data_IF_943136718688
#
_entry.id   IF_943136718688
#
_cell.length_a   1.000
_cell.length_b   1.000
_cell.length_c   1.000
_cell.angle_alpha   90.00
_cell.angle_beta   90.00
_cell.angle_gamma   90.00
#
_symmetry.space_group_name_H-M   'P 1'
#
loop_
_entity.id
_entity.type
_entity.pdbx_description
1 polymer ?
#
# COMPACT_ATOMS: atom_id res chain seq x y z
N UNK A 1 3.26 31.50 1.90
CA UNK A 1 1.52 32.18 1.36
C UNK A 1 1.31 32.89 2.54
N UNK A 2 0.83 34.12 1.92
CA UNK A 2 -0.05 34.96 3.16
C UNK A 2 -1.36 34.88 3.12
N UNK A 3 -1.80 34.35 4.22
CA UNK A 3 -3.54 33.98 4.64
C UNK A 3 -4.41 34.62 3.78
N UNK A 4 -4.55 36.16 3.37
CA UNK A 4 -5.36 36.82 3.00
C UNK A 4 -4.47 36.19 0.88
N UNK A 5 -3.90 35.68 0.56
CA UNK A 5 -3.78 35.12 -0.98
C UNK A 5 -4.58 33.82 -0.77
N UNK A 6 -4.48 32.79 0.42
CA UNK A 6 -4.78 31.67 0.62
C UNK A 6 -5.85 31.72 0.59
N UNK A 7 -7.01 32.75 1.57
CA UNK A 7 -8.54 33.08 1.44
C UNK A 7 -8.88 33.34 0.39
N UNK A 8 -8.27 34.05 -0.87
CA UNK A 8 -8.96 34.50 -2.05
C UNK A 8 -8.82 32.90 -3.01
N UNK A 9 -7.70 32.16 -3.02
CA UNK A 9 -7.76 31.19 -3.53
C UNK A 9 -8.56 30.36 -3.09
N UNK A 10 -9.11 30.16 -2.12
CA UNK A 10 -10.16 28.72 -1.60
C UNK A 10 -11.11 29.53 -1.49
N UNK A 11 -11.17 30.83 -1.71
CA UNK A 11 -12.68 30.89 -1.98
C UNK A 11 -13.27 31.10 -0.48
N UNK A 12 -12.35 31.98 0.52
CA UNK A 12 -13.12 31.53 1.85
C UNK A 12 -13.76 32.74 2.26
N UNK A 13 -14.38 32.90 3.56
CA UNK A 13 -14.62 33.93 3.74
C UNK A 13 -13.64 34.02 5.60
N UNK A 14 -13.36 35.40 5.80
CA UNK A 14 -12.29 35.58 6.91
C UNK A 14 -12.77 36.24 7.96
N UNK A 15 -13.46 35.13 9.29
CA UNK A 15 -13.58 35.66 10.28
C UNK A 15 -12.19 35.47 11.13
N UNK A 16 -12.13 37.28 11.57
CA UNK A 16 -10.94 37.48 12.53
C UNK A 16 -10.08 38.74 11.78
N UNK A 17 -9.59 39.80 12.59
CA UNK A 17 -8.71 40.80 12.27
C UNK A 17 -7.51 40.73 11.58
N UNK A 18 -6.48 41.28 11.52
CA UNK A 18 -5.17 41.74 11.29
C UNK A 18 -4.59 40.36 10.44
N UNK A 19 -5.24 39.63 9.64
CA UNK A 19 -4.81 38.35 9.55
C UNK A 19 -3.99 38.97 7.87
N UNK A 20 -4.13 39.34 7.34
CA UNK A 20 -4.20 39.74 5.60
C UNK A 20 -2.09 39.10 5.77
N UNK A 21 -1.39 39.41 6.54
CA UNK A 21 -0.49 39.35 6.28
C UNK A 21 0.78 38.41 6.99
N UNK A 22 -0.40 37.71 7.65
CA UNK A 22 0.03 36.31 8.16
C UNK A 22 0.65 35.13 7.04
N UNK A 23 1.46 34.62 7.57
CA UNK A 23 2.23 33.55 6.55
C UNK A 23 1.79 32.11 7.05
N UNK A 24 0.86 31.55 6.67
CA UNK A 24 0.88 30.29 6.51
C UNK A 24 2.46 29.69 6.11
N UNK A 25 3.09 28.52 6.96
CA UNK A 25 3.92 27.41 6.40
C UNK A 25 3.70 26.47 6.44
N UNK A 26 2.52 25.88 6.61
CA UNK A 26 2.38 24.70 6.31
C UNK A 26 0.99 24.57 6.19
N UNK A 27 0.48 22.69 6.61
CA UNK A 27 -1.16 22.89 7.07
C UNK A 27 -1.46 21.76 7.36
N UNK A 28 -2.03 21.33 8.71
CA UNK A 28 -1.94 19.82 9.60
C UNK A 28 -3.46 19.84 10.08
N UNK A 29 -4.39 18.55 9.68
CA UNK A 29 -5.19 18.39 9.82
C UNK A 29 -5.35 17.17 11.41
N UNK A 30 -4.10 16.92 11.58
CA UNK A 30 -3.70 16.47 12.77
C UNK A 30 -3.22 17.13 13.57
N UNK A 31 -3.45 17.62 14.35
CA UNK A 31 -2.71 18.31 15.40
C UNK A 31 -1.33 17.74 16.01
N UNK A 32 -1.14 16.47 16.30
CA UNK A 32 -0.13 15.94 16.65
C UNK A 32 1.30 16.12 15.66
N UNK A 33 1.14 16.33 14.31
CA UNK A 33 1.77 16.68 13.00
C UNK A 33 1.81 18.32 12.81
N UNK A 34 0.99 18.85 13.68
CA UNK A 34 1.19 20.75 13.10
C UNK A 34 2.30 21.05 13.58
N UNK A 35 3.15 21.95 13.41
CA UNK A 35 3.92 23.04 14.00
C UNK A 35 3.86 24.42 13.71
N UNK A 36 5.21 25.04 14.02
CA UNK A 36 4.11 26.61 14.57
C UNK A 36 4.44 27.16 13.32
N UNK A 37 3.50 28.43 13.02
CA UNK A 37 2.80 28.75 11.80
C UNK A 37 2.15 28.02 10.62
N UNK A 38 1.68 26.67 11.08
CA UNK A 38 0.88 25.87 10.01
C UNK A 38 -0.78 26.18 10.41
N UNK A 39 -1.22 26.27 9.33
CA UNK A 39 -2.72 26.15 9.43
C UNK A 39 -3.04 24.88 9.75
N UNK A 40 -4.62 25.06 10.47
CA UNK A 40 -4.98 24.11 11.26
C UNK A 40 -6.32 23.67 10.50
N UNK A 41 -6.62 22.67 10.14
CA UNK A 41 -7.92 22.52 8.85
C UNK A 41 -8.69 21.41 10.06
N UNK A 42 -9.82 22.17 10.25
CA UNK A 42 -10.85 21.07 11.55
C UNK A 42 -11.71 20.49 10.59
N UNK A 43 -11.41 19.24 10.56
CA UNK A 43 -12.10 18.41 9.02
C UNK A 43 -12.76 17.41 10.60
N UNK A 44 -14.16 17.23 9.74
CA UNK A 44 -14.93 15.94 11.12
C UNK A 44 -14.29 14.37 10.75
N UNK A 45 -13.72 13.82 11.64
CA UNK A 45 -13.82 12.77 11.65
C UNK A 45 -14.56 11.88 11.77
N UNK A 46 -14.03 10.01 11.50
CA UNK A 46 -15.47 9.19 11.61
C UNK A 46 -15.60 8.97 13.14
N UNK A 47 -14.84 9.08 14.17
CA UNK A 47 -14.98 8.96 15.86
C UNK A 47 -14.81 10.17 16.11
N UNK A 48 -14.32 11.18 16.22
CA UNK A 48 -13.78 12.47 16.78
C UNK A 48 -14.14 12.90 15.83
N UNK A 49 -14.57 14.57 16.35
CA UNK A 49 -14.15 15.81 16.05
C UNK A 49 -13.19 16.81 16.14
N UNK A 50 -12.51 16.90 15.24
CA UNK A 50 -11.04 17.73 15.42
C UNK A 50 -11.16 18.91 15.75
N UNK A 51 -12.50 19.44 16.04
CA UNK A 51 -12.81 20.97 17.14
C UNK A 51 -12.49 21.36 18.72
N UNK A 52 -12.04 19.66 18.94
CA UNK A 52 -11.74 19.65 20.39
C UNK A 52 -10.24 19.82 20.67
N UNK A 53 -9.75 19.79 19.54
CA UNK A 53 -7.89 19.96 20.01
C UNK A 53 -7.62 21.78 19.24
N UNK A 54 -8.27 22.52 18.94
CA UNK A 54 -7.96 23.79 18.78
C UNK A 54 -7.02 24.30 19.53
N UNK A 55 -7.57 24.09 21.10
CA UNK A 55 -6.88 24.75 21.89
C UNK A 55 -5.27 24.05 21.85
N UNK A 56 -5.62 22.77 21.95
CA UNK A 56 -4.05 22.07 21.17
C UNK A 56 -3.24 23.02 20.18
N UNK A 57 -3.96 23.30 18.65
CA UNK A 57 -3.38 23.62 17.64
C UNK A 57 -2.77 25.10 17.95
N UNK A 58 -3.50 25.55 19.07
CA UNK A 58 -3.27 26.85 19.28
C UNK A 58 -1.81 27.14 20.10
N UNK A 59 -1.73 26.36 21.26
CA UNK A 59 -0.49 26.01 22.04
C UNK A 59 1.05 25.75 21.04
N UNK A 60 0.45 25.17 20.08
CA UNK A 60 1.38 24.41 19.21
C UNK A 60 2.02 25.62 17.99
N UNK A 61 1.33 26.67 18.20
CA UNK A 61 1.60 28.10 17.44
C UNK A 61 0.63 27.92 16.01
N UNK A 62 -0.16 27.01 15.56
CA UNK A 62 -1.01 27.50 14.78
C UNK A 62 -1.41 28.68 14.18
N UNK A 63 -1.09 29.68 13.10
CA UNK A 63 -1.55 30.47 12.68
C UNK A 63 -3.32 31.21 12.02
N UNK A 64 -3.55 29.86 11.82
CA UNK A 64 -5.25 30.00 11.29
C UNK A 64 -5.44 28.36 11.78
N UNK A 65 -7.11 28.74 11.40
CA UNK A 65 -7.90 27.85 11.26
C UNK A 65 -8.62 27.60 9.78
N UNK A 66 -8.74 26.39 8.95
CA UNK A 66 -9.67 26.46 7.99
C UNK A 66 -10.93 25.46 8.32
N UNK A 67 -11.77 25.94 8.74
CA UNK A 67 -12.96 25.30 8.84
C UNK A 67 -14.64 25.56 8.33
N UNK A 68 -15.24 24.45 8.17
CA UNK A 68 -16.25 24.58 7.84
C UNK A 68 -17.27 26.06 8.52
N UNK A 69 -17.56 25.68 9.80
CA UNK A 69 -18.26 26.80 10.09
C UNK A 69 -17.53 27.95 11.57
N UNK A 70 -17.63 28.81 11.56
CA UNK A 70 -16.78 30.07 12.59
C UNK A 70 -16.83 28.95 13.79
N UNK A 71 -15.66 29.10 14.90
CA UNK A 71 -15.37 28.27 15.61
C UNK A 71 -15.54 29.90 16.82
N UNK A 72 -15.43 29.33 18.21
CA UNK A 72 -15.18 30.43 19.02
C UNK A 72 -13.51 30.22 19.42
N UNK A 73 -12.66 31.31 18.70
CA UNK A 73 -11.19 31.20 19.26
C UNK A 73 -10.50 32.65 18.97
N UNK A 74 -9.78 32.36 19.07
CA UNK A 74 -8.62 33.87 19.56
C UNK A 74 -7.79 33.64 17.84
N UNK A 75 -8.17 32.82 17.19
CA UNK A 75 -7.68 32.70 15.94
C UNK A 75 -8.08 33.27 14.97
N UNK A 76 -7.45 33.80 13.72
CA UNK A 76 -8.49 34.18 12.63
C UNK A 76 -8.95 32.48 11.64
N UNK A 77 -9.75 32.64 10.93
CA UNK A 77 -10.34 31.62 10.44
C UNK A 77 -10.55 31.66 8.88
N UNK A 78 -10.54 30.56 8.23
CA UNK A 78 -10.63 30.78 7.05
C UNK A 78 -11.91 29.88 6.52
N UNK A 79 -13.12 29.86 6.51
CA UNK A 79 -14.45 29.56 6.53
C UNK A 79 -15.04 29.30 5.26
N UNK A 80 -15.08 28.02 4.72
CA UNK A 80 -15.29 27.32 3.44
C UNK A 80 -16.68 26.58 3.80
N UNK A 81 -17.31 26.21 2.14
CA UNK A 81 -18.39 25.68 2.05
C UNK A 81 -18.48 24.47 2.50
N UNK A 82 -19.12 23.82 3.59
CA UNK A 82 -19.16 22.28 4.73
C UNK A 82 -19.04 21.34 3.68
N UNK A 83 -19.70 21.00 2.49
CA UNK A 83 -19.80 20.49 1.43
C UNK A 83 -18.56 20.12 0.77
N UNK A 84 -17.65 21.26 0.44
CA UNK A 84 -15.92 21.66 0.04
C UNK A 84 -15.38 21.57 0.80
N UNK A 85 -15.13 21.38 2.52
CA UNK A 85 -14.43 21.12 3.32
C UNK A 85 -12.74 20.85 2.63
N UNK A 86 -12.77 19.65 2.59
CA UNK A 86 -12.35 18.27 2.07
C UNK A 86 -11.41 18.78 0.92
N UNK A 87 -12.02 19.27 -0.01
CA UNK A 87 -11.92 19.58 -1.42
C UNK A 87 -10.81 20.93 -1.18
N UNK A 88 -11.47 22.17 -0.68
CA UNK A 88 -10.44 22.93 -0.31
C UNK A 88 -9.19 22.67 1.05
N UNK A 89 -9.08 21.80 1.72
CA UNK A 89 -8.28 21.25 2.57
C UNK A 89 -7.12 20.85 1.94
N UNK A 90 -7.22 20.11 0.62
CA UNK A 90 -6.51 19.57 -0.74
C UNK A 90 -5.60 20.65 -1.09
N UNK A 91 -6.44 21.79 -1.74
CA UNK A 91 -6.23 22.71 -2.45
C UNK A 91 -5.29 23.52 -1.62
N UNK A 92 -5.43 24.17 -0.94
CA UNK A 92 -4.44 24.58 -0.11
C UNK A 92 -3.34 24.26 0.72
N UNK A 93 -3.25 22.86 1.27
CA UNK A 93 -2.29 21.79 0.93
C UNK A 93 -1.46 21.82 -0.06
N UNK A 94 -1.22 22.08 -1.19
CA UNK A 94 -0.73 22.15 -2.64
C UNK A 94 0.05 23.50 -2.85
N UNK A 95 -1.07 24.40 -1.98
CA UNK A 95 -0.71 25.94 -2.18
C UNK A 95 0.19 26.18 -1.98
N UNK A 96 -0.06 26.31 -0.49
CA UNK A 96 1.11 26.55 0.77
C UNK A 96 2.19 25.92 0.39
N UNK A 97 2.44 24.55 0.35
CA UNK A 97 3.65 23.96 0.10
C UNK A 97 4.33 24.22 -1.52
N UNK A 98 3.83 25.51 -2.23
CA UNK A 98 4.41 25.68 -3.10
C UNK A 98 4.02 24.31 -4.61
N UNK A 99 2.83 23.61 -4.75
CA UNK A 99 2.70 22.56 -5.83
C UNK A 99 3.48 21.76 -5.92
N UNK A 100 4.10 21.04 -5.04
CA UNK A 100 5.07 19.97 -4.74
C UNK A 100 5.58 19.07 -5.67
N UNK A 101 4.21 18.61 -6.05
CA UNK A 101 3.98 17.56 -7.43
C UNK A 101 4.37 17.85 -8.52
N UNK A 102 4.65 19.63 -8.81
CA UNK A 102 4.91 19.87 -10.45
C UNK A 102 5.86 20.21 -10.28
N UNK A 103 6.72 19.96 -9.34
CA UNK A 103 8.34 20.06 -9.29
C UNK A 103 9.17 18.65 -9.25
N UNK A 104 8.25 17.52 -9.37
CA UNK A 104 8.62 16.20 -9.18
C UNK A 104 8.08 15.09 -10.39
N UNK A 105 8.59 14.70 -11.37
CA UNK A 105 8.08 13.16 -11.89
C UNK A 105 7.46 12.34 -10.78
N UNK A 106 6.08 12.34 -10.87
CA UNK A 106 4.89 11.61 -9.63
C UNK A 106 4.41 10.16 -10.67
N UNK A 107 4.97 8.81 -9.68
CA UNK A 107 3.78 7.56 -10.53
C UNK A 107 2.95 7.43 -9.29
N UNK A 108 1.66 7.71 -9.61
CA UNK A 108 0.57 7.29 -8.63
C UNK A 108 0.14 5.54 -9.10
N UNK A 109 0.47 4.73 -8.35
CA UNK A 109 -0.17 3.23 -8.67
C UNK A 109 -1.48 3.42 -7.61
N UNK A 110 -2.26 2.90 -8.39
CA UNK A 110 -3.50 2.06 -7.94
C UNK A 110 -4.10 0.73 -7.89
N UNK A 111 -4.88 -0.09 -7.42
CA UNK A 111 -5.38 -1.06 -7.74
C UNK A 111 -6.06 -2.05 -6.31
N UNK A 112 -6.46 -3.23 -6.58
CA UNK A 112 -6.50 -3.82 -5.34
C UNK A 112 -5.44 -4.48 -4.43
N UNK A 113 -4.50 -5.23 -5.77
CA UNK A 113 -3.38 -5.67 -5.27
C UNK A 113 -1.90 -5.24 -6.21
N UNK A 114 -0.75 -5.34 -5.73
CA UNK A 114 0.25 -5.00 -6.37
C UNK A 114 0.93 -3.78 -5.82
N UNK A 115 -0.29 -2.94 -5.56
CA UNK A 115 0.48 -1.32 -5.48
C UNK A 115 1.90 -1.26 -4.65
N UNK A 116 1.74 -1.63 -3.66
CA UNK A 116 3.06 -1.74 -3.11
C UNK A 116 4.17 -2.27 -3.31
N UNK A 117 4.28 -3.32 -4.29
CA UNK A 117 5.29 -4.01 -5.41
C UNK A 117 5.35 -3.35 -5.79
N UNK A 118 4.88 -2.83 -7.04
CA UNK A 118 5.21 -2.03 -8.04
C UNK A 118 5.68 -0.55 -7.60
N UNK A 119 5.48 0.17 -7.01
CA UNK A 119 5.86 1.50 -6.15
C UNK A 119 7.11 0.74 -6.03
N UNK A 120 7.30 -0.25 -4.92
CA UNK A 120 8.40 -0.46 -4.79
C UNK A 120 9.76 -0.94 -5.28
N UNK A 121 9.32 -1.21 -6.89
CA UNK A 121 9.92 -1.74 -8.00
C UNK A 121 10.67 -0.50 -8.73
N UNK A 122 9.21 0.52 -9.17
CA UNK A 122 10.00 1.79 -9.57
C UNK A 122 10.70 2.68 -9.04
N UNK A 123 10.19 2.84 -7.33
CA UNK A 123 11.71 3.19 -6.24
C UNK A 123 12.96 2.72 -6.86
N UNK A 124 13.04 1.80 -6.70
CA UNK A 124 14.08 0.88 -6.78
C UNK A 124 15.11 0.73 -7.94
N UNK A 125 14.33 0.53 -8.81
CA UNK A 125 14.69 1.03 -10.42
C UNK A 125 15.42 2.48 -10.64
N UNK A 126 14.29 3.43 -9.89
CA UNK A 126 15.31 5.13 -10.37
C UNK A 126 16.16 4.94 -9.61
N UNK A 127 16.16 4.30 -7.98
CA UNK A 127 17.39 4.79 -7.22
C UNK A 127 18.75 4.07 -7.83
N UNK A 128 18.43 2.82 -8.54
CA UNK A 128 19.39 2.07 -9.33
C UNK A 128 20.04 2.77 -10.53
N UNK A 129 19.34 3.75 -10.78
CA UNK A 129 19.81 4.44 -12.35
C UNK A 129 20.07 5.63 -11.67
N UNK A 130 20.48 5.40 -10.19
CA UNK A 130 20.76 7.02 -9.97
C UNK A 130 19.81 8.46 -9.61
N UNK A 131 19.05 8.36 -9.95
CA UNK A 131 17.62 9.02 -9.78
C UNK A 131 17.47 9.60 -8.32
N UNK A 132 17.49 10.64 -7.29
CA UNK A 132 17.05 10.84 -6.39
C UNK A 132 15.28 10.75 -6.45
N UNK A 133 14.70 9.67 -5.68
CA UNK A 133 13.05 8.94 -5.21
C UNK A 133 13.02 9.28 -4.12
N UNK A 134 11.73 9.84 -3.87
CA UNK A 134 10.47 9.97 -2.61
C UNK A 134 9.29 8.86 -2.83
N UNK A 135 10.04 7.76 -2.01
CA UNK A 135 8.72 6.83 -1.55
C UNK A 135 7.41 7.28 -1.00
N UNK A 136 5.96 7.14 -1.48
CA UNK A 136 4.82 7.05 -0.07
C UNK A 136 4.30 5.47 -0.25
N UNK A 137 3.78 5.04 0.95
CA UNK A 137 2.40 4.01 0.94
C UNK A 137 3.28 3.27 1.89
N UNK A 138 2.22 2.30 1.82
CA UNK A 138 1.85 1.19 3.14
C UNK A 138 3.24 0.63 3.84
N UNK A 139 4.69 0.57 2.94
CA UNK A 139 6.11 0.59 3.70
C UNK A 139 6.35 1.64 4.29
N UNK A 140 6.10 3.21 4.13
CA UNK A 140 6.86 4.21 4.71
C UNK A 140 6.09 5.24 4.89
N UNK A 141 4.65 4.52 5.58
CA UNK A 141 4.10 5.49 6.36
C UNK A 141 2.40 4.56 7.31
N UNK A 142 2.06 5.82 7.79
CA UNK A 142 1.03 5.01 8.94
C UNK A 142 -0.27 4.41 8.11
N UNK A 143 -0.54 4.98 6.68
CA UNK A 143 -1.39 5.20 5.94
C UNK A 143 -1.06 4.55 4.67
N UNK A 144 -1.48 3.81 3.62
CA UNK A 144 -1.26 3.31 2.44
C UNK A 144 -1.11 4.98 1.74
N UNK A 145 -2.03 5.42 1.61
CA UNK A 145 -2.36 7.11 1.55
C UNK A 145 -2.56 7.95 2.27
N UNK A 146 -1.36 8.72 2.70
CA UNK A 146 -1.44 10.22 3.49
C UNK A 146 -2.82 11.19 3.61
N UNK A 147 -3.17 12.09 4.61
CA UNK A 147 -4.03 12.71 4.04
C UNK A 147 -3.59 13.95 3.16
N UNK A 148 -4.14 14.71 2.76
CA UNK A 148 -3.44 15.78 1.95
C UNK A 148 -2.46 16.79 2.28
N UNK A 149 -2.71 17.25 3.67
CA UNK A 149 -1.22 17.91 3.98
C UNK A 149 -0.23 17.49 4.37
N UNK A 150 0.01 15.99 4.23
CA UNK A 150 0.96 15.36 4.76
C UNK A 150 1.54 14.84 3.61
N UNK A 151 0.62 14.79 2.29
CA UNK A 151 1.07 14.16 1.06
C UNK A 151 2.36 15.57 0.48
N UNK A 152 1.80 16.41 0.34
CA UNK A 152 2.05 17.55 0.23
C UNK A 152 3.34 18.42 0.72
N UNK A 153 3.38 18.11 1.93
CA UNK A 153 4.34 18.25 2.89
C UNK A 153 5.97 17.06 2.07
N UNK A 154 5.39 15.98 2.50
CA UNK A 154 6.65 14.98 2.11
C UNK A 154 6.81 15.42 0.69
N UNK A 155 5.73 15.98 -0.07
CA UNK A 155 6.79 16.14 -1.64
C UNK A 155 7.43 17.40 -1.49
N UNK A 156 6.95 18.39 -0.60
CA UNK A 156 7.91 19.71 -0.65
C UNK A 156 9.12 19.02 -0.13
N UNK A 157 8.99 18.06 1.00
CA UNK A 157 10.28 17.68 1.70
C UNK A 157 11.48 16.93 0.21
N UNK A 158 10.70 16.42 -0.50
CA UNK A 158 11.71 15.51 -1.53
C UNK A 158 12.19 16.61 -2.38
N UNK A 159 11.35 18.07 -2.70
CA UNK A 159 11.92 18.51 -3.35
C UNK A 159 13.20 19.13 -3.09
N UNK A 160 12.93 19.27 -1.75
CA UNK A 160 14.15 20.44 -1.00
C UNK A 160 15.51 19.33 -0.70
N UNK A 161 15.31 17.97 -0.65
CA UNK A 161 16.18 16.97 -0.67
C UNK A 161 17.17 17.04 -1.90
N UNK A 162 16.20 18.07 -3.16
CA UNK A 162 16.89 17.64 -4.51
C UNK A 162 16.46 16.44 -5.41
N UNK A 163 15.34 15.40 -5.27
CA UNK A 163 14.58 14.53 -5.75
C UNK A 163 14.01 15.32 -6.65
N UNK A 164 14.10 14.32 -8.23
CA UNK A 164 13.58 14.35 -9.14
C UNK A 164 11.73 13.65 -9.09
N UNK A 165 12.22 12.68 -8.57
CA UNK A 165 11.07 11.85 -8.96
C UNK A 165 10.44 11.29 -7.21
N UNK A 166 8.69 11.02 -7.27
CA UNK A 166 7.78 10.60 -6.24
C UNK A 166 7.77 8.96 -6.57
N UNK A 167 7.37 8.39 -6.04
CA UNK A 167 6.29 7.06 -6.48
C UNK A 167 5.56 6.90 -5.10
N UNK A 168 4.01 6.60 -4.79
CA UNK A 168 2.76 6.37 -4.38
C UNK A 168 1.92 5.24 -4.69
N UNK A 169 1.63 5.00 -3.62
CA UNK A 169 0.73 4.10 -3.37
C UNK A 169 -0.92 5.13 -3.57
N UNK A 170 -2.07 5.17 -4.71
CA UNK A 170 -3.19 5.72 -4.44
C UNK A 170 -4.28 5.15 -3.95
N UNK A 171 -4.80 4.85 -3.04
CA UNK A 171 -5.64 4.12 -2.33
C UNK A 171 -7.17 4.71 -3.06
N UNK A 172 -8.66 3.77 -3.22
CA UNK A 172 -9.39 3.98 -3.64
C UNK A 172 -10.32 4.60 -2.96
N UNK A 173 -9.90 4.58 -1.06
CA UNK A 173 -10.61 5.28 -0.40
C UNK A 173 -9.68 7.26 -0.27
N UNK A 174 -8.76 6.89 -0.49
CA UNK A 174 -7.87 8.30 -0.77
C UNK A 174 -8.65 9.10 -2.17
N UNK A 175 -8.84 8.38 -3.04
CA UNK A 175 -9.35 8.97 -4.30
C UNK A 175 -10.80 9.98 -3.65
N UNK A 176 -11.89 8.86 -3.20
CA UNK A 176 -12.81 8.95 -2.92
C UNK A 176 -12.71 10.53 -1.20
N UNK A 177 -11.70 10.42 -0.56
CA UNK A 177 -11.77 11.13 0.13
C UNK A 177 -11.35 12.42 -0.14
N UNK A 178 -10.80 13.09 -1.54
CA UNK A 178 -10.13 14.17 -1.90
C UNK A 178 -8.74 13.92 -1.45
N UNK A 179 -8.42 12.99 -0.80
CA UNK A 179 -6.71 12.96 -0.40
C UNK A 179 -5.38 13.11 -1.37
N UNK A 180 -6.05 13.13 -2.75
CA UNK A 180 -4.99 13.10 -3.68
C UNK A 180 -6.02 14.25 -4.49
N UNK A 181 -6.63 14.95 -4.30
CA UNK A 181 -6.80 15.76 -4.83
C UNK A 181 -6.18 16.97 -5.60
N UNK A 182 -6.29 17.74 -6.12
CA UNK A 182 -4.90 18.52 -7.11
C UNK A 182 -3.70 18.33 -6.83
N UNK A 183 -2.53 16.93 -6.52
CA UNK A 183 -1.80 16.25 -6.94
C UNK A 183 -1.75 15.92 -8.42
N UNK A 184 -0.35 16.79 -9.37
CA UNK A 184 -0.42 16.17 -10.33
C UNK A 184 0.20 14.47 -10.27
N UNK A 185 -0.13 13.87 -11.28
CA UNK A 185 0.64 12.59 -11.61
C UNK A 185 1.00 12.49 -12.56
N UNK A 186 2.34 12.17 -12.89
CA UNK A 186 2.59 12.18 -14.71
C UNK A 186 2.59 10.77 -15.15
N UNK A 187 2.80 9.48 -14.38
CA UNK A 187 2.23 8.84 -14.29
C UNK A 187 1.07 7.38 -13.93
N UNK A 188 0.05 7.48 -14.40
CA UNK A 188 -1.06 6.79 -12.91
C UNK A 188 -1.03 5.17 -13.54
N UNK A 189 -0.66 3.98 -12.66
CA UNK A 189 -0.57 2.88 -13.01
C UNK A 189 -2.08 2.35 -12.11
N UNK A 190 -2.94 1.49 -12.88
CA UNK A 190 -3.77 0.33 -12.62
C UNK A 190 -3.31 -1.18 -12.45
N UNK A 191 -3.00 -1.52 -11.57
CA UNK A 191 -2.59 -2.95 -11.01
C UNK A 191 -3.75 -4.28 -11.52
N UNK A 192 -4.80 -3.96 -10.75
CA UNK A 192 -5.98 -4.91 -11.21
C UNK A 192 -7.40 -3.64 -9.73
N UNK A 193 -8.62 -5.27 -10.62
CA UNK A 193 -9.67 -4.73 -9.21
C UNK A 193 -10.21 -6.16 -8.95
N UNK A 194 -10.21 -6.78 -7.67
CA UNK A 194 -10.62 -7.72 -7.53
C UNK A 194 -11.47 -7.50 -5.76
N UNK A 195 -12.57 -8.09 -5.89
CA UNK A 195 -13.67 -7.56 -4.43
C UNK A 195 -12.51 -8.00 -2.60
N UNK A 196 -12.84 -6.55 -2.39
CA UNK A 196 -12.22 -5.72 -1.37
C UNK A 196 -13.01 -4.76 -0.99
N UNK A 197 -12.48 -3.94 0.30
CA UNK A 197 -12.96 -2.54 0.58
C UNK A 197 -14.25 -2.34 0.70
N UNK A 198 -15.59 -3.44 0.37
CA UNK A 198 -16.76 -3.30 0.48
C UNK A 198 -17.48 -2.54 1.57
N UNK A 199 -16.82 -2.49 2.49
CA UNK A 199 -17.18 -1.82 3.71
C UNK A 199 -17.41 -0.80 4.01
N UNK A 200 -16.57 -0.03 2.68
CA UNK A 200 -15.87 1.17 2.24
C UNK A 200 -17.07 2.28 0.91
N UNK A 201 -16.93 1.05 0.30
CA UNK A 201 -17.40 1.01 -1.59
C UNK A 201 -18.85 0.02 -1.35
N UNK A 202 -20.20 1.18 -1.73
CA UNK A 202 -21.53 0.07 -1.45
C UNK A 202 -21.54 -1.17 -2.90
N UNK A 203 -20.04 -0.81 -3.84
CA UNK A 203 -20.53 -1.77 -4.64
C UNK A 203 -19.04 -1.57 -5.29
N UNK A 204 -19.31 -3.27 -6.38
CA UNK A 204 -17.20 -3.22 -6.84
C UNK A 204 -17.54 -2.15 -8.19
N UNK A 205 -18.51 -1.15 -8.57
CA UNK A 205 -18.62 -0.49 -9.34
C UNK A 205 -18.37 0.64 -9.13
N UNK A 206 -18.73 1.54 -7.67
CA UNK A 206 -18.52 2.67 -7.38
C UNK A 206 -17.03 2.53 -6.82
N UNK A 207 -16.26 1.40 -6.49
CA UNK A 207 -14.65 0.89 -6.09
C UNK A 207 -14.00 1.08 -7.56
N UNK A 208 -14.70 0.63 -8.54
CA UNK A 208 -13.89 0.90 -9.92
C UNK A 208 -13.67 2.18 -10.51
N UNK A 209 -15.15 2.83 -10.29
CA UNK A 209 -15.47 4.72 -10.39
C UNK A 209 -14.19 5.33 -10.05
N UNK A 210 -13.94 5.50 -8.58
CA UNK A 210 -13.02 5.64 -7.53
C UNK A 210 -11.60 5.82 -8.21
N UNK A 211 -11.37 4.47 -8.63
CA UNK A 211 -10.16 4.48 -8.94
C UNK A 211 -9.94 4.81 -10.09
N UNK A 212 -10.71 4.65 -11.56
CA UNK A 212 -11.00 5.09 -12.59
C UNK A 212 -10.46 6.93 -12.60
N UNK A 213 -10.57 7.42 -11.55
CA UNK A 213 -11.27 9.04 -10.99
C UNK A 213 -9.58 9.16 -11.37
N UNK A 214 -8.78 8.65 -10.98
CA UNK A 214 -7.11 9.04 -11.24
C UNK A 214 -6.64 9.04 -12.69
N UNK A 215 -7.31 8.50 -13.50
CA UNK A 215 -6.63 8.08 -15.37
C UNK A 215 -7.67 9.54 -15.82
N UNK A 216 -8.00 10.28 -15.35
CA UNK A 216 -8.77 11.46 -15.49
C UNK A 216 -7.84 12.82 -15.29
N UNK A 217 -7.79 14.36 -16.55
CA UNK A 217 -6.54 14.88 -16.81
C UNK A 217 -6.12 15.58 -15.33
N UNK A 218 -7.24 15.81 -14.63
CA UNK A 218 -7.61 16.93 -13.43
C UNK A 218 -6.45 15.95 -12.21
N UNK A 219 -5.94 14.44 -12.36
CA UNK A 219 -5.18 13.47 -11.55
C UNK A 219 -3.55 13.64 -12.85
N UNK A 220 -3.76 13.26 -13.80
CA UNK A 220 -2.69 12.08 -14.35
C UNK A 220 -2.45 12.73 -15.67
N UNK A 221 -1.37 12.72 -16.46
CA UNK A 221 -0.45 13.40 -17.52
C UNK A 221 -0.89 11.41 -18.64
N UNK A 222 -0.31 10.51 -18.07
CA UNK A 222 -0.76 9.43 -18.67
C UNK A 222 -1.23 8.15 -17.62
N UNK A 223 -1.55 7.07 -18.69
CA UNK A 223 -2.13 5.90 -17.85
C UNK A 223 -1.02 4.46 -18.25
N UNK A 224 -0.53 3.94 -17.11
CA UNK A 224 -0.30 2.49 -17.52
C UNK A 224 -1.27 1.53 -16.83
N UNK A 225 -1.85 0.61 -17.84
CA UNK A 225 -3.26 0.00 -17.58
C UNK A 225 -3.10 -1.71 -17.55
N UNK A 226 -3.30 -2.64 -17.08
CA UNK A 226 -3.71 -3.77 -16.74
C UNK A 226 -4.00 -3.89 -17.89
N UNK A 227 -4.07 -4.64 -19.03
CA UNK A 227 -5.09 -4.95 -19.99
C UNK A 227 -5.34 -6.43 -19.66
N UNK A 228 -4.78 -7.43 -18.84
CA UNK A 228 -5.46 -8.50 -19.32
C UNK A 228 -6.32 -8.64 -17.83
N UNK A 229 -6.43 -7.90 -16.83
CA UNK A 229 -7.68 -7.44 -15.66
C UNK A 229 -8.86 -6.83 -16.41
N UNK A 230 -9.74 -7.93 -16.32
CA UNK A 230 -11.19 -7.03 -16.40
C UNK A 230 -11.72 -6.12 -16.54
N UNK A 231 -11.56 -5.46 -15.53
CA UNK A 231 -11.59 -3.99 -14.70
C UNK A 231 -10.63 -2.91 -15.80
N UNK A 232 -9.29 -3.53 -16.26
CA UNK A 232 -8.23 -3.08 -16.99
C UNK A 232 -8.78 -2.71 -17.99
N UNK A 233 -9.21 -3.63 -18.38
CA UNK A 233 -9.98 -3.45 -19.98
C UNK A 233 -10.98 -2.16 -20.23
N UNK A 234 -11.92 -2.41 -19.50
CA UNK A 234 -12.71 -1.64 -19.09
C UNK A 234 -11.92 -0.14 -19.41
N UNK A 235 -11.08 0.11 -18.12
CA UNK A 235 -10.66 1.81 -17.70
C UNK A 235 -9.89 1.86 -18.93
N UNK A 236 -9.24 1.21 -19.96
CA UNK A 236 -8.59 1.44 -21.41
C UNK A 236 -9.61 2.03 -22.13
N UNK A 237 -11.12 2.25 -22.21
CA UNK A 237 -11.46 2.53 -22.90
C UNK A 237 -12.56 4.12 -22.11
N UNK A 238 -12.40 4.08 -20.86
CA UNK A 238 -13.15 5.28 -20.27
C UNK A 238 -11.99 6.45 -19.68
N UNK A 239 -10.95 6.23 -19.87
CA UNK A 239 -9.51 6.64 -19.28
C UNK A 239 -9.67 8.26 -20.04
N UNK A 240 -9.85 9.16 -19.52
CA UNK A 240 -9.76 10.71 -19.77
C UNK A 240 -8.18 11.25 -20.21
N UNK A 241 -6.99 10.18 -20.18
CA UNK A 241 -5.75 10.36 -20.74
C UNK A 241 -5.16 9.67 -21.93
N UNK A 242 -4.10 9.72 -21.96
CA UNK A 242 -3.46 8.86 -22.59
C UNK A 242 -2.93 7.58 -22.21
N UNK A 243 -3.38 6.63 -22.89
CA UNK A 243 -3.29 5.21 -21.96
C UNK A 243 -2.21 4.29 -23.01
N UNK A 244 -1.25 3.34 -21.58
CA UNK A 244 -0.71 2.26 -22.35
C UNK A 244 -1.41 1.13 -21.75
N UNK A 245 -1.83 0.20 -22.56
CA UNK A 245 -2.50 -1.37 -21.89
C UNK A 245 -1.13 -2.22 -21.61
N UNK A 246 -0.99 -2.70 -21.07
CA UNK A 246 0.71 -3.95 -20.78
C UNK A 246 -0.48 -5.26 -20.61
N UNK A 247 -0.19 -6.17 -21.46
CA UNK A 247 -0.36 -7.52 -21.33
C UNK A 247 0.42 -9.02 -21.43
N UNK A 248 0.72 -9.44 -20.94
CA UNK A 248 1.48 -10.89 -20.57
C UNK A 248 2.16 -11.61 -22.19
N UNK A 249 0.43 -11.05 -23.38
CA UNK A 249 0.64 -11.51 -24.24
C UNK A 249 1.53 -10.45 -25.45
N UNK A 250 2.45 -9.66 -24.42
CA UNK A 250 3.67 -8.75 -25.38
C UNK A 250 4.68 -9.98 -24.99
N UNK A 251 4.72 -10.52 -24.01
CA UNK A 251 5.94 -11.58 -23.24
C UNK A 251 6.06 -12.59 -24.31
N UNK A 252 7.41 -12.96 -24.44
CA UNK A 252 8.10 -14.10 -24.83
C UNK A 252 9.24 -14.50 -23.88
N UNK A 253 9.27 -16.03 -24.30
CA UNK A 253 10.18 -16.94 -23.59
C UNK A 253 9.97 -16.36 -21.48
N UNK A 254 8.74 -16.67 -21.39
CA UNK A 254 8.67 -16.54 -19.80
C UNK A 254 8.90 -17.93 -19.13
N UNK A 255 9.81 -17.54 -18.23
CA UNK A 255 10.17 -18.49 -17.26
C UNK A 255 9.70 -17.95 -15.79
N UNK A 256 9.17 -18.64 -14.99
CA UNK A 256 8.51 -18.58 -13.64
C UNK A 256 9.65 -19.85 -12.84
N UNK A 257 10.41 -19.31 -11.69
CA UNK A 257 11.49 -20.37 -10.75
C UNK A 257 11.30 -19.99 -9.57
N UNK A 258 12.08 -21.09 -9.01
CA UNK A 258 12.21 -20.43 -7.44
C UNK A 258 12.95 -19.11 -7.08
N UNK A 259 13.99 -19.20 -7.98
CA UNK A 259 14.65 -17.67 -7.33
C UNK A 259 14.57 -17.16 -8.31
N UNK A 260 13.45 -16.59 -9.25
CA UNK A 260 13.65 -15.50 -10.06
C UNK A 260 12.63 -15.98 -11.20
N UNK A 261 12.24 -14.59 -11.83
CA UNK A 261 11.67 -14.68 -13.36
C UNK A 261 12.34 -14.42 -14.40
N UNK A 262 12.22 -14.59 -15.50
CA UNK A 262 12.54 -13.87 -16.67
C UNK A 262 11.52 -14.09 -18.10
N UNK A 263 11.81 -13.07 -18.99
CA UNK A 263 11.11 -12.61 -20.21
C UNK A 263 11.73 -11.80 -21.24
N UNK A 264 10.93 -11.94 -22.51
CA UNK A 264 11.48 -11.19 -23.19
C UNK A 264 10.40 -10.27 -23.77
N UNK A 265 10.94 -8.93 -23.98
CA UNK A 265 10.05 -7.81 -24.13
C UNK A 265 10.64 -7.16 -25.12
N UNK A 266 9.92 -7.13 -26.39
CA UNK A 266 10.81 -5.95 -27.70
C UNK A 266 11.87 -6.12 -28.02
N UNK A 267 12.26 -7.81 -27.58
CA UNK A 267 13.76 -7.67 -28.38
C UNK A 267 14.66 -7.96 -26.82
N UNK A 268 14.32 -7.38 -25.74
CA UNK A 268 15.57 -7.15 -24.99
C UNK A 268 15.03 -8.34 -23.40
N UNK A 269 16.01 -8.82 -23.30
CA UNK A 269 15.90 -9.98 -22.29
C UNK A 269 16.04 -9.55 -20.78
N UNK A 270 15.20 -9.78 -20.11
CA UNK A 270 14.62 -8.98 -18.66
C UNK A 270 14.78 -10.44 -17.90
N UNK A 271 15.31 -10.24 -16.44
CA UNK A 271 14.86 -10.77 -15.35
C UNK A 271 15.62 -10.37 -13.76
N UNK A 272 14.74 -11.08 -13.26
CA UNK A 272 14.73 -10.63 -11.86
C UNK A 272 14.47 -11.43 -10.85
N UNK A 273 14.74 -11.49 -9.46
CA UNK A 273 14.65 -12.21 -8.33
C UNK A 273 12.96 -12.10 -7.59
N UNK A 274 12.33 -11.93 -8.72
CA UNK A 274 11.15 -12.04 -7.84
C UNK A 274 10.27 -13.62 -8.47
N UNK A 275 9.39 -13.97 -7.55
CA UNK A 275 8.80 -15.21 -7.35
C UNK A 275 6.81 -14.70 -7.94
N UNK A 276 6.76 -15.92 -9.17
CA UNK A 276 5.21 -15.69 -8.92
C UNK A 276 4.79 -14.98 -10.25
N UNK A 277 3.92 -15.44 -10.64
CA UNK A 277 3.13 -14.48 -12.05
C UNK A 277 2.63 -13.14 -11.62
N UNK A 278 2.06 -13.00 -10.35
CA UNK A 278 1.68 -11.55 -10.25
C UNK A 278 2.99 -10.68 -9.95
N UNK A 279 3.89 -11.18 -9.70
CA UNK A 279 5.79 -10.59 -9.48
C UNK A 279 5.79 -10.21 -10.95
N UNK A 280 5.50 -10.89 -12.31
CA UNK A 280 5.60 -10.64 -13.38
C UNK A 280 4.95 -9.38 -13.85
N UNK A 281 3.58 -9.54 -13.43
CA UNK A 281 3.06 -8.37 -13.91
C UNK A 281 3.38 -6.95 -13.24
N UNK A 282 3.46 -7.09 -12.08
CA UNK A 282 3.92 -6.29 -11.65
C UNK A 282 5.32 -5.31 -11.85
N UNK A 283 6.10 -6.35 -12.39
CA UNK A 283 7.73 -6.05 -13.15
C UNK A 283 7.17 -5.00 -14.22
N UNK A 284 6.31 -6.07 -15.76
CA UNK A 284 6.31 -5.18 -16.85
C UNK A 284 5.71 -4.17 -16.96
N UNK A 285 4.46 -4.06 -15.84
CA UNK A 285 4.04 -2.69 -15.14
C UNK A 285 4.82 -2.04 -14.87
N UNK A 286 5.53 -2.09 -14.02
CA UNK A 286 6.98 -1.05 -13.79
C UNK A 286 7.75 -0.65 -14.58
N UNK A 287 8.60 -1.28 -15.65
CA UNK A 287 9.56 -1.08 -16.62
C UNK A 287 8.32 -0.34 -18.14
N UNK A 288 7.22 -0.45 -18.10
CA UNK A 288 6.55 0.53 -18.90
C UNK A 288 5.99 1.70 -18.47
N UNK A 289 5.90 1.50 -16.99
CA UNK A 289 6.03 3.01 -16.46
C UNK A 289 7.41 4.10 -16.37
N UNK A 290 8.29 3.02 -16.56
CA UNK A 290 9.79 3.73 -16.57
C UNK A 290 9.67 4.10 -17.76
N UNK A 291 9.69 3.23 -18.93
CA UNK A 291 9.54 3.75 -20.13
C UNK A 291 8.55 4.89 -20.24
N UNK A 292 7.58 5.05 -19.86
CA UNK A 292 6.89 6.12 -19.92
C UNK A 292 7.31 7.89 -19.31
N UNK A 293 8.16 7.47 -18.26
CA UNK A 293 9.14 8.42 -17.74
C UNK A 293 10.09 9.24 -18.93
N UNK A 294 10.47 8.10 -19.67
CA UNK A 294 11.60 8.24 -20.58
C UNK A 294 12.88 7.61 -20.59
N UNK A 295 12.60 6.56 -20.00
CA UNK A 295 14.03 5.66 -19.60
C UNK A 295 13.59 4.51 -21.00
N UNK A 296 15.05 4.35 -21.51
CA UNK A 296 15.07 3.21 -22.60
C UNK A 296 15.18 1.63 -21.54
N UNK A 297 14.60 0.89 -22.34
CA UNK A 297 14.51 -0.51 -22.09
C UNK A 297 15.63 -1.32 -22.14
N UNK A 298 16.36 -1.08 -22.62
CA UNK A 298 17.78 -1.59 -22.52
C UNK A 298 18.51 -0.94 -21.50
N UNK A 299 18.15 0.20 -20.92
CA UNK A 299 18.68 0.69 -19.73
C UNK A 299 18.43 -0.53 -18.41
N UNK A 300 17.11 -0.85 -18.34
CA UNK A 300 16.36 -1.58 -17.56
C UNK A 300 16.59 -2.65 -17.32
N UNK A 301 17.33 -3.46 -18.47
CA UNK A 301 17.38 -5.12 -18.63
C UNK A 301 18.67 -5.13 -17.26
N UNK A 302 19.71 -4.78 -16.76
CA UNK A 302 20.22 -4.58 -15.92
C UNK A 302 19.94 -4.33 -14.77
N UNK A 303 19.37 -2.92 -14.60
CA UNK A 303 18.54 -2.59 -13.35
C UNK A 303 17.41 -4.01 -12.64
N UNK A 304 16.50 -4.48 -13.49
CA UNK A 304 15.80 -4.98 -13.17
C UNK A 304 15.97 -6.53 -12.78
N UNK A 305 17.53 -6.81 -12.87
CA UNK A 305 18.02 -7.95 -12.30
C UNK A 305 18.67 -7.82 -11.01
N UNK A 306 18.64 -6.56 -10.26
CA UNK A 306 18.90 -6.15 -8.88
C UNK A 306 18.07 -5.60 -8.34
N UNK A 307 16.66 -5.24 -8.54
CA UNK A 307 15.48 -5.17 -8.16
C UNK A 307 15.01 -5.94 -7.26
N UNK A 308 14.31 -6.17 -5.58
CA UNK A 308 14.16 -6.99 -4.55
C UNK A 308 12.65 -7.32 -4.65
N UNK A 309 11.98 -8.71 -4.13
CA UNK A 309 10.38 -8.22 -3.45
C UNK A 309 10.48 -7.10 -2.12
N UNK A 310 9.53 -5.93 -2.43
CA UNK A 310 9.59 -5.90 -0.86
C UNK A 310 9.24 -6.45 -0.04
N UNK A 311 9.55 -5.79 1.61
CA UNK A 311 9.24 -6.37 2.70
C UNK A 311 7.87 -6.90 3.33
N UNK A 312 7.93 -7.67 3.28
CA UNK A 312 6.73 -8.84 3.41
C UNK A 312 5.90 -9.23 2.12
N UNK A 313 6.70 -8.86 1.27
CA UNK A 313 5.53 -9.47 -0.20
C UNK A 313 6.43 -10.58 -0.80
N UNK A 314 6.18 -12.08 -0.71
CA UNK A 314 7.14 -13.27 -0.61
C UNK A 314 8.55 -12.87 -0.55
N UNK A 315 8.49 -12.04 0.58
CA UNK A 315 10.12 -12.01 1.26
C UNK A 315 10.72 -13.31 1.77
N UNK A 316 11.69 -13.39 0.94
CA UNK A 316 12.42 -14.33 1.69
C UNK A 316 13.03 -14.21 2.73
N UNK A 317 12.88 -15.96 3.66
CA UNK A 317 13.89 -15.51 5.09
C UNK A 317 15.11 -17.26 4.29
N UNK A 318 16.27 -15.97 4.77
CA UNK A 318 17.33 -17.20 4.80
C UNK A 318 17.28 -18.64 5.94
N UNK A 319 17.42 -19.68 4.70
CA UNK A 319 17.29 -20.97 5.50
C UNK A 319 17.95 -22.25 4.72
N UNK A 320 18.15 -22.83 5.54
CA UNK A 320 19.17 -24.46 5.03
C UNK A 320 18.42 -25.10 5.05
N UNK A 321 16.81 -25.40 5.73
CA UNK A 321 15.53 -26.48 4.81
C UNK A 321 14.94 -25.72 4.47
N UNK A 322 14.55 -26.37 2.86
CA UNK A 322 13.66 -25.85 2.35
C UNK A 322 13.60 -23.96 2.15
N UNK A 323 12.27 -23.89 1.67
CA UNK A 323 12.48 -22.41 1.44
C UNK A 323 11.14 -21.49 2.33
N UNK A 324 11.49 -20.38 2.67
CA UNK A 324 10.47 -20.11 3.72
C UNK A 324 10.27 -18.27 2.83
N UNK A 325 9.34 -18.14 2.99
CA UNK A 325 8.47 -16.59 2.32
C UNK A 325 7.58 -16.29 4.00
N UNK A 326 7.60 -14.98 3.62
CA UNK A 326 6.89 -14.16 4.53
C UNK A 326 5.98 -13.14 3.27
N UNK A 327 4.55 -12.98 3.33
CA UNK A 327 3.81 -12.42 2.89
C UNK A 327 2.35 -11.65 3.94
N UNK A 328 2.05 -10.60 2.88
CA UNK A 328 0.96 -9.67 3.50
C UNK A 328 -0.27 -10.24 2.94
N UNK A 329 -0.71 -11.44 2.89
CA UNK A 329 -1.74 -11.85 1.99
C UNK A 329 -2.36 -11.98 2.91
N UNK A 330 -4.16 -11.40 3.04
CA UNK A 330 -4.80 -11.50 4.07
C UNK A 330 -6.46 -11.58 3.61
N UNK A 331 -6.45 -11.71 2.68
CA UNK A 331 -7.85 -11.96 1.67
C UNK A 331 -7.63 -13.64 0.73
N UNK A 332 -8.72 -14.27 0.65
CA UNK A 332 -8.94 -15.40 -0.21
C UNK A 332 -7.72 -14.94 -1.60
N UNK A 333 -7.94 -14.59 -2.35
CA UNK A 333 -7.55 -14.03 -3.30
C UNK A 333 -6.07 -13.95 -3.34
N UNK A 334 -5.76 -13.26 -2.73
CA UNK A 334 -4.43 -12.71 -2.66
C UNK A 334 -3.11 -14.15 -2.03
N UNK A 335 -3.84 -14.59 -0.98
CA UNK A 335 -3.80 -16.06 -0.45
C UNK A 335 -3.76 -17.51 -1.47
N UNK A 336 -4.13 -17.12 -2.29
CA UNK A 336 -4.15 -18.23 -3.94
C UNK A 336 -3.16 -17.49 -4.65
N UNK A 337 -2.82 -16.37 -4.93
CA UNK A 337 -1.61 -16.04 -5.68
C UNK A 337 -0.45 -16.22 -4.85
N UNK A 338 0.01 -15.97 -3.89
CA UNK A 338 1.36 -16.58 -2.68
C UNK A 338 1.26 -18.31 -2.71
N UNK A 339 0.35 -18.68 -2.93
CA UNK A 339 -0.03 -20.29 -2.06
C UNK A 339 0.43 -21.25 -3.69
N UNK A 340 -0.17 -20.35 -5.05
CA UNK A 340 0.63 -20.74 -6.47
C UNK A 340 1.78 -20.57 -6.56
N UNK A 341 2.31 -19.24 -6.29
CA UNK A 341 3.68 -18.57 -6.57
C UNK A 341 4.35 -19.24 -5.45
N UNK A 342 4.31 -19.72 -4.69
CA UNK A 342 5.34 -20.53 -3.90
C UNK A 342 5.79 -22.07 -4.07
N UNK A 343 4.28 -22.66 -4.53
CA UNK A 343 4.53 -23.79 -5.61
C UNK A 343 5.54 -23.76 -6.67
N UNK A 344 5.97 -22.83 -7.08
CA UNK A 344 6.82 -22.76 -7.73
C UNK A 344 9.11 -23.09 -6.90
N UNK A 345 8.64 -22.89 -6.01
CA UNK A 345 9.74 -23.38 -5.29
C UNK A 345 9.75 -24.83 -4.33
N UNK A 346 8.76 -25.39 -4.72
CA UNK A 346 9.18 -26.97 -4.35
C UNK A 346 10.06 -27.62 -5.00
N UNK A 347 9.95 -28.40 -4.18
CA UNK A 347 11.45 -29.19 -4.73
C UNK A 347 10.20 -30.81 -5.31
N UNK A 348 11.04 -31.83 -5.57
CA UNK A 348 10.45 -32.80 -6.34
C UNK A 348 9.45 -33.97 -5.61
N UNK A 349 9.47 -33.92 -3.94
CA UNK A 349 8.86 -34.82 -3.29
C UNK A 349 8.37 -33.94 -2.01
N UNK A 350 8.39 -31.86 -2.20
CA UNK A 350 8.69 -31.06 -1.14
C UNK A 350 6.99 -31.10 -0.44
N UNK A 351 6.69 -30.61 0.42
CA UNK A 351 5.24 -30.06 0.89
C UNK A 351 5.14 -28.66 0.72
N UNK A 352 4.41 -27.68 0.64
CA UNK A 352 3.51 -26.64 0.81
C UNK A 352 2.89 -26.48 2.11
N UNK A 353 4.13 -25.93 2.75
CA UNK A 353 3.18 -25.34 4.60
C UNK A 353 3.22 -23.82 4.10
N UNK A 354 1.80 -23.54 4.92
CA UNK A 354 1.24 -22.27 5.37
C UNK A 354 0.85 -22.03 6.87
N UNK A 355 1.26 -21.07 7.33
CA UNK A 355 1.18 -20.30 8.82
C UNK A 355 0.63 -18.46 8.59
N UNK A 356 -1.19 -18.58 8.67
CA UNK A 356 -1.71 -17.77 8.82
C UNK A 356 -2.64 -18.12 9.56
N UNK A 357 -3.17 -16.54 9.97
CA UNK A 357 -4.63 -16.11 10.69
C UNK A 357 -5.80 -14.77 9.70
N UNK A 358 -6.64 -14.53 10.08
CA UNK A 358 -7.19 -13.74 10.24
C UNK A 358 -7.45 -12.15 10.98
N UNK A 359 -7.59 -11.16 10.85
CA UNK A 359 -7.98 -9.98 11.42
C UNK A 359 -9.10 -9.89 12.23
N UNK A 360 -9.42 -9.88 13.67
CA UNK A 360 -10.65 -8.94 13.51
C UNK A 360 -11.02 -7.69 13.87
N UNK A 361 -12.20 -7.83 13.59
CA UNK A 361 -12.87 -6.62 13.49
C UNK A 361 -13.10 -6.12 12.13
N UNK A 362 -12.56 -7.08 11.23
CA UNK A 362 -12.73 -7.19 9.68
C UNK A 362 -14.24 -7.85 9.48
N UNK A 363 -13.50 -7.99 7.77
CA UNK A 363 -14.95 -8.69 6.99
C UNK A 363 -14.81 -10.31 7.44
N UNK A 364 -15.82 -10.62 8.31
CA UNK A 364 -16.07 -12.02 8.37
C UNK A 364 -16.20 -13.42 7.52
N UNK A 365 -17.14 -12.58 6.41
CA UNK A 365 -17.24 -13.62 5.75
C UNK A 365 -15.93 -14.05 4.74
N UNK A 366 -14.79 -13.55 4.38
CA UNK A 366 -13.69 -13.75 4.11
C UNK A 366 -12.79 -15.18 4.56
N UNK A 367 -13.15 -15.30 6.45
CA UNK A 367 -12.46 -15.83 7.24
C UNK A 367 -12.47 -17.67 6.48
N UNK A 368 -13.79 -18.30 5.96
CA UNK A 368 -13.92 -19.71 5.47
C UNK A 368 -13.38 -19.73 4.22
N UNK A 369 -13.12 -18.67 3.33
CA UNK A 369 -12.73 -18.70 2.51
C UNK A 369 -11.50 -18.70 2.24
N UNK A 370 -10.76 -18.00 3.00
CA UNK A 370 -9.40 -18.08 2.80
C UNK A 370 -8.90 -19.52 3.86
N UNK A 371 -9.84 -20.34 4.48
CA UNK A 371 -9.35 -21.60 5.25
C UNK A 371 -9.73 -22.40 3.62
N UNK A 372 -10.69 -22.48 3.07
CA UNK A 372 -10.78 -23.28 1.95
C UNK A 372 -9.91 -23.19 0.56
N UNK A 373 -9.29 -21.54 0.66
CA UNK A 373 -8.15 -21.63 -0.25
C UNK A 373 -6.72 -22.60 0.31
N UNK A 374 -6.20 -21.94 1.26
CA UNK A 374 -5.34 -22.84 1.94
C UNK A 374 -5.42 -23.82 2.29
N UNK A 375 -6.24 -24.95 2.50
CA UNK A 375 -6.72 -26.26 2.39
C UNK A 375 -6.60 -26.56 0.99
N UNK A 376 -6.86 -26.31 -0.28
CA UNK A 376 -6.97 -26.43 -1.43
C UNK A 376 -5.82 -26.63 -2.40
N UNK A 377 -5.14 -25.55 -1.69
CA UNK A 377 -3.63 -24.80 -2.59
C UNK A 377 -2.22 -25.73 -1.52
N UNK A 378 -2.50 -25.83 0.12
CA UNK A 378 -1.49 -26.20 0.94
C UNK A 378 -1.19 -27.47 1.31
N UNK A 379 -0.01 -28.14 1.52
CA UNK A 379 -0.28 -29.54 1.95
C UNK A 379 -0.29 -29.98 3.28
N UNK A 380 -0.69 -28.87 3.89
CA UNK A 380 -0.39 -28.54 5.45
C UNK A 380 -0.40 -27.19 5.73
N UNK A 381 -1.74 -27.21 7.25
CA UNK A 381 -2.49 -25.80 7.29
C UNK A 381 -2.08 -25.81 8.73
N UNK A 382 -2.08 -24.41 9.15
CA UNK A 382 -1.36 -23.67 10.53
C UNK A 382 -2.51 -22.60 10.40
N UNK A 383 -3.39 -23.09 11.02
CA UNK A 383 -4.14 -21.50 11.47
C UNK A 383 -4.04 -20.68 13.15
N UNK A 384 -3.25 -19.66 13.08
CA UNK A 384 -3.16 -18.80 14.10
C UNK A 384 -3.02 -17.81 14.30
N UNK A 385 -3.42 -17.03 15.33
CA UNK A 385 -3.57 -15.52 15.25
C UNK A 385 -3.20 -14.78 14.25
N UNK A 386 -3.58 -13.53 13.91
CA UNK A 386 -3.10 -12.55 13.19
C UNK A 386 -2.94 -11.21 14.48
N UNK A 387 -3.42 -10.21 14.31
CA UNK A 387 -4.80 -9.36 14.75
C UNK A 387 -5.60 -9.75 15.50
N UNK A 388 -6.17 -9.85 16.47
CA UNK A 388 -7.19 -10.67 17.10
C UNK A 388 -8.41 -9.84 17.17
N UNK A 389 -7.70 -7.87 17.99
CA UNK A 389 -7.89 -7.02 18.49
C UNK A 389 -9.04 -7.05 20.01
N UNK A 390 -10.46 -7.31 19.67
CA UNK A 390 -11.09 -7.35 20.50
C UNK A 390 -12.06 -8.53 20.39
N UNK A 391 -11.50 -9.12 19.54
CA UNK A 391 -12.45 -10.60 18.94
C UNK A 391 -11.94 -11.98 19.84
N UNK A 392 -12.46 -12.43 20.12
CA UNK A 392 -11.87 -13.66 21.04
C UNK A 392 -10.90 -14.60 19.27
N UNK A 393 -9.86 -14.81 19.80
CA UNK A 393 -8.60 -15.43 18.57
C UNK A 393 -9.08 -16.60 18.15
N UNK A 394 -9.63 -17.71 19.70
CA UNK A 394 -10.05 -19.02 19.17
C UNK A 394 -11.50 -18.90 17.87
N UNK A 395 -12.81 -18.45 18.53
CA UNK A 395 -13.17 -17.60 17.28
C UNK A 395 -13.32 -17.71 16.10
N UNK A 396 -11.97 -16.90 16.04
CA UNK A 396 -11.58 -16.41 14.64
C UNK A 396 -11.10 -17.49 14.16
N UNK A 397 -10.21 -18.18 14.64
CA UNK A 397 -9.42 -19.35 14.32
C UNK A 397 -10.42 -20.37 13.74
N UNK A 398 -11.63 -20.75 14.39
CA UNK A 398 -12.47 -21.50 14.15
C UNK A 398 -13.45 -21.47 12.81
N UNK A 399 -13.78 -19.72 12.47
CA UNK A 399 -14.35 -19.07 11.14
C UNK A 399 -13.58 -19.67 9.98
N UNK A 400 -11.83 -19.56 10.30
CA UNK A 400 -11.50 -19.81 9.11
C UNK A 400 -11.23 -21.42 8.93
N UNK A 401 -11.41 -22.51 10.19
CA UNK A 401 -10.61 -23.43 10.19
C UNK A 401 -12.43 -23.84 9.40
N UNK A 402 -13.32 -23.41 9.66
CA UNK A 402 -14.90 -24.10 8.88
C UNK A 402 -14.82 -24.32 7.12
N UNK A 403 -13.67 -23.29 6.72
CA UNK A 403 -13.58 -23.03 5.55
C UNK A 403 -12.28 -24.47 5.09
N UNK A 404 -12.31 -25.41 5.99
CA UNK A 404 -11.68 -26.74 5.89
C UNK A 404 -12.33 -27.69 5.89
N UNK A 405 -13.01 -28.45 4.34
CA UNK A 405 -13.81 -29.26 4.47
C UNK A 405 -13.63 -30.40 3.85
N UNK A 406 -12.51 -30.38 2.86
CA UNK A 406 -12.64 -31.35 2.13
C UNK A 406 -11.09 -32.31 2.05
N UNK A 407 -10.08 -32.00 3.17
CA UNK A 407 -9.28 -32.58 3.37
C UNK A 407 -8.56 -32.72 5.08
N UNK A 408 -7.11 -32.37 5.05
CA UNK A 408 -6.74 -33.14 6.30
C UNK A 408 -6.75 -31.59 7.00
N UNK A 409 -7.66 -31.87 8.73
CA UNK A 409 -7.85 -31.20 9.66
C UNK A 409 -6.88 -29.95 9.94
N UNK A 410 -7.15 -28.89 10.10
CA UNK A 410 -6.39 -27.75 10.16
C UNK A 410 -5.33 -27.38 11.36
N UNK A 411 -4.41 -27.67 11.60
CA UNK A 411 -4.15 -27.59 13.31
C UNK A 411 -4.32 -25.64 13.52
N UNK A 412 -4.83 -25.40 14.74
CA UNK A 412 -4.45 -24.35 15.40
C UNK A 412 -3.92 -24.23 16.44
N UNK A 413 -3.36 -23.09 16.12
CA UNK A 413 -2.06 -22.78 16.76
C UNK A 413 -2.18 -21.08 16.97
N UNK A 414 -2.68 -20.82 18.49
CA UNK A 414 -3.05 -19.85 18.79
C UNK A 414 -1.71 -18.50 18.91
N UNK A 415 -0.69 -18.88 19.61
CA UNK A 415 0.25 -18.34 19.70
C UNK A 415 1.31 -18.52 18.47
N UNK A 416 0.99 -17.36 17.83
CA UNK A 416 1.81 -17.43 16.46
C UNK A 416 2.99 -17.74 16.33
N UNK A 417 4.35 -17.40 17.21
CA UNK A 417 5.39 -17.16 17.56
C UNK A 417 5.80 -19.26 17.37
N UNK A 418 4.69 -19.62 18.56
CA UNK A 418 4.57 -21.06 18.25
C UNK A 418 4.30 -21.44 17.16
N UNK A 419 3.13 -21.62 16.43
CA UNK A 419 2.78 -21.47 15.36
C UNK A 419 4.05 -21.96 14.04
N UNK A 420 4.59 -20.81 13.78
CA UNK A 420 6.30 -20.67 13.33
C UNK A 420 7.10 -21.09 13.16
N UNK A 421 7.46 -21.45 14.56
CA UNK A 421 8.18 -22.08 15.00
C UNK A 421 7.97 -24.02 14.67
N UNK A 422 7.18 -23.86 14.77
CA UNK A 422 6.08 -25.68 14.64
C UNK A 422 6.59 -25.98 13.34
N UNK A 423 5.93 -24.75 11.86
CA UNK A 423 5.63 -25.16 10.75
C UNK A 423 7.80 -25.20 10.32
N UNK A 424 8.68 -23.90 11.32
CA UNK A 424 10.13 -24.34 10.83
C UNK A 424 10.88 -25.86 11.08
N UNK A 425 10.33 -25.96 12.28
CA UNK A 425 10.74 -27.22 12.61
C UNK A 425 10.32 -28.54 11.81
N UNK A 426 9.14 -28.73 10.91
CA UNK A 426 8.41 -30.03 9.87
C UNK A 426 9.53 -29.78 9.27
N UNK A 427 9.75 -27.99 8.47
CA UNK A 427 10.43 -27.96 7.25
C UNK A 427 11.23 -28.99 6.67
N UNK A 428 11.27 -29.65 6.18
CA UNK A 428 12.26 -30.40 5.29
C UNK A 428 12.63 -29.40 3.93
N UNK A 429 13.74 -30.30 3.24
CA UNK A 429 14.91 -29.45 2.34
C UNK A 429 14.16 -29.24 1.14
N UNK A 430 13.34 -29.59 0.47
CA UNK A 430 12.50 -29.60 -0.69
C UNK A 430 11.15 -28.84 -0.98
N UNK A 431 10.85 -28.59 0.72
CA UNK A 431 9.66 -28.06 1.61
C UNK A 431 9.43 -26.56 1.46
N UNK A 432 8.06 -25.97 1.15
CA UNK A 432 8.35 -24.33 1.30
C UNK A 432 7.23 -24.20 2.05
N UNK A 433 7.51 -23.17 3.26
CA UNK A 433 6.68 -22.64 3.98
C UNK A 433 6.49 -21.16 3.52
N UNK A 434 5.24 -21.07 3.72
CA UNK A 434 4.60 -19.34 3.77
C UNK A 434 4.05 -19.32 5.03
N UNK A 435 4.44 -17.78 5.21
CA UNK A 435 3.75 -16.99 6.91
C UNK A 435 3.38 -16.00 5.94
N UNK A 436 1.65 -15.96 6.28
CA UNK A 436 1.26 -14.94 5.94
C UNK A 436 0.14 -14.32 6.24
N UNK A 437 -0.35 -13.12 6.28
CA UNK A 437 -1.08 -12.21 7.03
C UNK A 437 -0.28 -10.79 7.13
N UNK A 438 0.70 -11.06 8.00
CA UNK A 438 1.51 -9.60 8.44
C UNK A 438 2.35 -9.08 7.78
N UNK A 439 2.73 -9.60 6.84
CA UNK A 439 3.82 -9.39 6.07
C UNK A 439 5.03 -8.25 6.74
N UNK A 440 5.06 -7.30 6.37
CA UNK A 440 5.82 -6.25 7.26
C UNK A 440 5.49 -5.58 8.29
N UNK A 441 4.16 -6.18 8.99
CA UNK A 441 3.59 -5.96 10.18
C UNK A 441 4.75 -6.26 11.21
N UNK A 442 5.15 -4.98 12.08
CA UNK A 442 6.23 -5.23 13.03
C UNK A 442 5.41 -5.16 14.57
N UNK A 443 3.68 -5.60 14.79
CA UNK A 443 3.46 -5.68 15.75
C UNK A 443 2.03 -6.89 15.75
N UNK A 444 1.67 -7.15 16.87
CA UNK A 444 0.50 -7.76 16.98
C UNK A 444 -0.56 -7.01 18.43
N UNK A 445 -1.69 -7.09 17.66
CA UNK A 445 -3.16 -6.43 18.39
C UNK A 445 -3.69 -7.38 18.84
N UNK A 446 -4.05 -7.45 20.52
CA UNK A 446 -4.46 -8.23 21.64
C UNK A 446 -4.98 -7.30 22.16
N UNK A 447 -6.69 -7.29 22.41
CA UNK A 447 -7.68 -6.23 22.94
C UNK A 447 -6.69 -4.79 22.64
N UNK A 448 -6.84 -3.88 23.75
CA UNK A 448 -6.12 -2.76 23.32
C UNK A 448 -4.36 -2.46 23.44
N UNK A 449 -3.86 -3.65 23.73
CA UNK A 449 -3.00 -3.77 23.42
C UNK A 449 -1.70 -3.97 22.52
N UNK A 450 -0.85 -3.80 22.22
CA UNK A 450 0.53 -3.85 21.15
C UNK A 450 1.60 -4.60 21.26
N UNK A 451 1.95 -5.23 20.78
CA UNK A 451 3.12 -6.29 21.26
C UNK A 451 3.71 -6.24 20.47
N UNK A 452 5.26 -6.08 20.44
CA UNK A 452 5.67 -5.94 19.19
C UNK A 452 5.98 -7.40 19.19
N UNK A 453 6.10 -7.77 17.22
CA UNK A 453 6.31 -8.82 16.66
C UNK A 453 6.24 -8.80 15.27
N UNK A 454 7.15 -9.84 14.68
CA UNK A 454 7.80 -9.59 13.49
C UNK A 454 7.95 -10.83 12.86
N UNK A 455 7.37 -11.88 11.52
CA UNK A 455 7.12 -12.88 11.26
C UNK A 455 8.72 -13.31 10.55
N UNK A 456 9.07 -12.48 9.88
CA UNK A 456 10.25 -12.65 9.36
C UNK A 456 11.42 -12.83 10.62
N UNK A 457 11.39 -12.14 11.67
CA UNK A 457 12.58 -12.18 12.80
C UNK A 457 12.11 -13.30 13.45
N UNK A 458 11.08 -13.93 13.66
CA UNK A 458 10.65 -15.36 14.10
C UNK A 458 11.23 -16.33 13.58
N UNK A 459 10.89 -16.48 12.46
CA UNK A 459 11.09 -17.34 11.13
C UNK A 459 12.56 -17.44 11.04
N UNK A 460 13.34 -16.54 11.14
CA UNK A 460 14.63 -16.36 11.00
C UNK A 460 15.74 -16.95 12.22
N UNK A 461 14.73 -16.70 13.76
CA UNK A 461 14.85 -16.98 14.89
C UNK A 461 14.75 -18.48 15.26
N UNK A 462 13.44 -19.26 14.45
CA UNK A 462 13.60 -20.51 14.40
C UNK A 462 14.51 -21.07 13.76
N UNK A 463 14.71 -20.62 12.67
CA UNK A 463 16.03 -21.37 12.03
C UNK A 463 17.33 -21.61 12.62
N UNK A 464 17.69 -20.51 13.16
CA UNK A 464 18.99 -20.61 13.53
C UNK A 464 18.99 -21.09 14.91
N UNK A 465 18.10 -21.46 15.88
CA UNK A 465 17.63 -22.02 16.78
C UNK A 465 17.71 -23.80 16.74
N UNK A 466 17.39 -24.38 15.27
CA UNK A 466 17.42 -25.35 14.73
C UNK A 466 19.16 -25.71 14.57
N UNK A 467 20.08 -24.78 14.22
CA UNK A 467 21.43 -24.89 13.90
C UNK A 467 22.08 -25.97 15.10
N UNK A 468 21.66 -24.99 16.80
CA UNK A 468 22.34 -25.52 17.67
C UNK A 468 21.76 -26.55 18.53
N UNK A 469 20.48 -27.10 18.10
CA UNK A 469 20.10 -28.24 18.97
C UNK A 469 19.30 -29.13 17.91
N UNK A 470 20.12 -30.16 17.08
CA UNK A 470 19.79 -31.46 16.37
C UNK A 470 18.62 -31.32 15.43
N UNK A 471 19.86 -32.53 14.56
CA UNK A 471 18.74 -33.80 14.15
C UNK A 471 19.09 -35.01 14.53
#
# INVERSE_FOLDING_TARGET
>A
MTLGELARLLDAQVVGEGFENLTALGLAMDHRLLNEGDVFAVVPGSHVDSSIFVEEAIRKGAVALLVAHPLTTSLPQLVVDPRQLRDRVAMASHLVYGEPSKKLKVVGVTGTNGKTTTVSLVSEMLGLLGCGVGTMGTLWGRLTTPEAPEIARRLAHFVDQGRNYAAMEISSIALSMDRVKYLHVDVAMFTNLSQDHLDFHPSMEEYFEAKASLFQPSYASLGVINADDTWGQRLLKVAGVPVVGVSDAELSQVTLGPYGLSFDLRGHRFAAPLIGHHNLVNLHMALMAMEALGFELADLVEVAREVQAPRGRLERVPSRYGSIFIDYAHSPGALEQVLVAARLSLGRNGKLLIVFGAGGERDHGKRPLMGATAERLADVVIITSDNPRSEDPQAIADDVAAGCVNGTKPRILLDRRVAIRTAVEELGDEDVLVIAGKGHERSQRIGTASYDFDDYHEALRAVLELKDGKR
#
